data_IF_464732745239
#
_entry.id   IF_464732745239
#
_cell.length_a   1.000
_cell.length_b   1.000
_cell.length_c   1.000
_cell.angle_alpha   90.00
_cell.angle_beta   90.00
_cell.angle_gamma   90.00
#
_symmetry.space_group_name_H-M   'P 1'
#
loop_
_entity.id
_entity.type
_entity.pdbx_description
1 polymer ?
#
# COMPACT_ATOMS: atom_id res chain seq x y z
N UNK A 1 -18.72 -15.53 23.65
CA UNK A 1 -18.57 -14.79 21.87
C UNK A 1 -20.49 -15.15 21.48
N UNK A 2 -20.63 -14.30 20.70
CA UNK A 2 -22.02 -14.04 19.72
C UNK A 2 -22.13 -13.36 18.33
N UNK A 3 -22.16 -14.25 17.61
CA UNK A 3 -22.01 -14.25 16.24
C UNK A 3 -23.21 -14.37 14.82
N UNK A 4 -23.85 -13.69 14.84
CA UNK A 4 -24.98 -13.18 13.56
C UNK A 4 -25.24 -11.85 13.09
N UNK A 5 -24.90 -11.55 11.70
CA UNK A 5 -25.01 -10.50 11.47
C UNK A 5 -26.65 -10.46 11.01
N UNK A 6 -26.87 -9.37 11.69
CA UNK A 6 -28.15 -8.52 11.84
C UNK A 6 -27.89 -6.68 11.08
N UNK A 7 -28.63 -6.92 10.00
CA UNK A 7 -28.50 -5.24 9.46
C UNK A 7 -29.54 -4.48 10.27
N UNK A 8 -29.80 -2.98 10.07
CA UNK A 8 -30.65 -2.38 10.66
C UNK A 8 -31.57 -2.61 9.97
N UNK A 9 -32.90 -2.82 10.57
CA UNK A 9 -34.23 -2.19 9.69
C UNK A 9 -34.81 -1.02 9.78
N UNK A 10 -35.21 -0.29 8.56
CA UNK A 10 -35.49 0.30 8.10
C UNK A 10 -36.84 1.24 9.12
N UNK A 11 -37.32 0.62 9.36
CA UNK A 11 -38.83 1.04 10.44
C UNK A 11 -38.81 0.11 11.71
N UNK A 12 -38.97 0.66 12.95
CA UNK A 12 -39.35 -0.31 14.56
C UNK A 12 -40.15 -0.96 14.37
N UNK A 13 -41.18 -1.36 13.14
CA UNK A 13 -42.15 -2.41 12.60
C UNK A 13 -42.23 -3.25 11.73
N UNK A 14 -40.30 -3.02 11.68
CA UNK A 14 -39.97 -3.99 10.02
C UNK A 14 -39.72 -5.89 10.98
N UNK A 15 -39.77 -6.72 10.26
CA UNK A 15 -39.02 -7.73 10.45
C UNK A 15 -37.76 -7.79 10.97
N UNK A 16 -36.86 -8.14 11.82
CA UNK A 16 -35.42 -8.60 11.93
C UNK A 16 -35.26 -9.22 10.93
N UNK A 17 -34.19 -8.84 10.71
CA UNK A 17 -33.36 -9.64 9.03
C UNK A 17 -32.12 -10.05 9.66
N UNK A 18 -31.48 -11.43 9.52
CA UNK A 18 -30.33 -11.87 9.72
C UNK A 18 -29.95 -12.97 8.85
N UNK A 19 -28.68 -13.05 9.00
CA UNK A 19 -28.59 -14.58 8.31
C UNK A 19 -28.68 -15.78 8.81
N UNK A 20 -28.71 -16.70 8.02
CA UNK A 20 -28.73 -18.12 8.79
C UNK A 20 -27.48 -18.71 9.43
N UNK A 21 -26.16 -18.67 9.54
CA UNK A 21 -25.32 -18.96 9.88
C UNK A 21 -25.71 -17.99 11.77
N UNK A 22 -25.55 -18.86 12.92
CA UNK A 22 -25.63 -18.44 13.80
C UNK A 22 -24.60 -19.27 14.49
N UNK A 23 -23.77 -18.19 16.03
CA UNK A 23 -22.91 -19.15 16.59
C UNK A 23 -23.03 -18.32 18.60
N UNK A 24 -23.13 -19.34 19.18
CA UNK A 24 -22.98 -18.60 20.51
C UNK A 24 -22.07 -19.53 21.31
N UNK A 25 -21.17 -19.15 21.81
CA UNK A 25 -20.30 -19.35 22.73
C UNK A 25 -20.25 -19.15 24.30
N UNK A 26 -20.68 -20.39 25.44
CA UNK A 26 -21.16 -19.47 26.54
C UNK A 26 -19.98 -20.23 27.67
N UNK A 27 -19.63 -19.45 28.27
CA UNK A 27 -18.95 -20.20 29.73
C UNK A 27 -20.12 -20.91 29.90
N UNK A 28 -19.92 -22.12 31.13
CA UNK A 28 -20.77 -22.31 31.85
C UNK A 28 -20.96 -22.25 33.43
N UNK A 29 -20.97 -21.01 33.52
CA UNK A 29 -21.07 -20.33 34.52
C UNK A 29 -22.27 -19.55 34.98
N UNK A 30 -23.17 -20.53 35.67
CA UNK A 30 -24.77 -19.88 36.00
C UNK A 30 -24.81 -20.18 37.37
N UNK A 31 -25.04 -18.60 37.84
CA UNK A 31 -25.36 -19.16 39.89
C UNK A 31 -26.83 -19.45 39.62
N UNK A 32 -27.37 -19.46 39.20
CA UNK A 32 -28.72 -19.92 39.87
C UNK A 32 -29.88 -20.73 38.49
N UNK A 33 -28.65 -21.69 38.04
CA UNK A 33 -29.61 -22.54 36.75
C UNK A 33 -29.67 -22.00 35.68
N UNK A 34 -29.82 -22.95 33.98
CA UNK A 34 -29.60 -22.17 32.98
C UNK A 34 -30.70 -22.98 32.05
N UNK A 35 -30.89 -22.45 31.17
CA UNK A 35 -31.56 -23.49 30.01
C UNK A 35 -30.38 -24.51 30.06
N UNK A 36 -31.22 -25.52 29.06
CA UNK A 36 -30.56 -26.85 28.35
C UNK A 36 -30.13 -26.39 27.39
N UNK A 37 -29.04 -25.48 27.67
CA UNK A 37 -27.95 -24.92 26.20
C UNK A 37 -27.15 -25.77 25.43
N UNK A 38 -27.15 -26.75 26.01
CA UNK A 38 -26.21 -27.96 25.58
C UNK A 38 -27.17 -29.04 24.20
N UNK A 39 -28.33 -28.49 24.17
CA UNK A 39 -29.23 -29.34 23.05
C UNK A 39 -29.62 -28.64 22.22
N UNK A 40 -29.17 -27.03 22.21
CA UNK A 40 -29.52 -26.50 20.82
C UNK A 40 -28.43 -26.30 20.08
N UNK A 41 -28.69 -26.09 18.79
CA UNK A 41 -27.22 -26.41 17.53
C UNK A 41 -26.70 -25.22 17.67
N UNK A 42 -25.68 -25.24 17.43
CA UNK A 42 -24.78 -24.27 17.29
C UNK A 42 -24.54 -23.36 18.93
N UNK A 43 -24.48 -23.73 19.52
CA UNK A 43 -24.51 -23.30 20.95
C UNK A 43 -23.21 -24.39 21.45
N UNK A 44 -22.35 -23.74 21.99
CA UNK A 44 -21.11 -24.36 22.64
C UNK A 44 -21.03 -23.79 24.01
N UNK A 45 -21.25 -24.45 24.73
CA UNK A 45 -20.68 -24.42 26.30
C UNK A 45 -18.68 -25.07 26.49
N UNK A 46 -18.55 -23.51 27.37
CA UNK A 46 -17.15 -23.70 27.06
C UNK A 46 -16.78 -23.41 28.77
N UNK A 47 -15.27 -23.87 29.21
CA UNK A 47 -14.66 -23.30 30.21
C UNK A 47 -14.14 -22.13 30.10
N UNK A 48 -13.83 -21.56 29.14
CA UNK A 48 -13.01 -20.52 29.00
C UNK A 48 -13.62 -19.72 27.38
N UNK A 49 -14.38 -19.25 26.88
CA UNK A 49 -14.44 -18.20 25.96
C UNK A 49 -13.55 -16.99 25.52
N UNK A 50 -12.66 -16.76 25.64
CA UNK A 50 -12.25 -15.75 25.60
C UNK A 50 -11.05 -16.17 24.15
N UNK A 51 -10.51 -17.46 23.90
CA UNK A 51 -10.19 -17.72 22.36
C UNK A 51 -11.10 -17.56 21.11
N UNK A 52 -12.61 -17.64 21.80
CA UNK A 52 -13.66 -17.99 20.47
C UNK A 52 -14.00 -15.95 20.12
N UNK A 53 -13.76 -15.55 21.16
CA UNK A 53 -14.24 -13.95 21.14
C UNK A 53 -12.81 -13.42 20.38
N UNK A 54 -12.01 -13.94 20.85
CA UNK A 54 -10.45 -13.07 20.37
C UNK A 54 -10.38 -13.60 18.59
N UNK A 55 -10.89 -14.42 18.69
CA UNK A 55 -11.24 -14.58 17.14
C UNK A 55 -12.08 -14.25 16.08
N UNK A 56 -13.48 -13.74 16.91
CA UNK A 56 -14.24 -13.03 16.44
C UNK A 56 -13.97 -11.49 15.91
N UNK A 57 -13.80 -11.06 17.09
CA UNK A 57 -13.33 -9.79 17.01
C UNK A 57 -12.47 -9.60 16.17
N UNK A 58 -11.17 -10.53 15.87
CA UNK A 58 -10.00 -10.04 14.97
C UNK A 58 -10.56 -10.22 13.50
N UNK A 59 -11.17 -11.90 13.38
CA UNK A 59 -11.32 -11.65 11.66
C UNK A 59 -13.08 -11.47 11.79
N UNK A 60 -14.08 -11.00 12.37
CA UNK A 60 -15.28 -10.82 11.56
C UNK A 60 -15.26 -9.35 12.05
N UNK A 61 -15.15 -9.00 13.24
CA UNK A 61 -15.18 -7.36 13.42
C UNK A 61 -14.00 -6.63 12.64
N UNK A 62 -12.54 -7.23 12.87
CA UNK A 62 -11.45 -6.23 11.88
C UNK A 62 -11.39 -6.28 10.75
N UNK A 63 -12.40 -7.15 9.88
CA UNK A 63 -12.16 -7.41 8.43
C UNK A 63 -13.88 -6.54 7.83
N UNK A 64 -14.56 -6.55 9.14
CA UNK A 64 -15.69 -5.75 8.56
C UNK A 64 -15.04 -3.99 8.77
N UNK A 65 -14.39 -3.48 9.72
CA UNK A 65 -13.80 -2.52 9.72
C UNK A 65 -13.02 -2.04 8.95
N UNK A 66 -12.01 -2.85 8.02
CA UNK A 66 -11.06 -2.78 7.31
C UNK A 66 -11.77 -2.63 6.21
N UNK A 67 -12.85 -3.86 5.87
CA UNK A 67 -13.30 -3.66 4.37
C UNK A 67 -14.47 -1.97 4.18
N UNK A 68 -14.66 -1.67 5.74
CA UNK A 68 -15.71 -0.70 5.41
C UNK A 68 -15.15 0.26 4.56
N UNK A 69 -13.77 0.97 5.27
CA UNK A 69 -13.66 2.21 4.75
C UNK A 69 -12.79 2.36 3.31
N UNK A 70 -12.46 0.91 2.95
CA UNK A 70 -11.61 1.27 1.59
C UNK A 70 -12.89 1.27 0.61
N UNK A 71 -13.94 0.50 0.98
CA UNK A 71 -15.43 0.51 0.07
C UNK A 71 -16.05 1.58 0.52
N UNK A 72 -16.02 1.79 1.00
CA UNK A 72 -16.68 3.46 0.86
C UNK A 72 -16.36 4.61 -0.06
N UNK A 73 -14.87 4.68 0.17
CA UNK A 73 -14.22 5.46 -0.62
C UNK A 73 -14.31 5.14 -2.11
N UNK A 74 -13.98 3.59 -2.40
CA UNK A 74 -14.18 3.42 -3.62
C UNK A 74 -15.66 3.49 -4.23
N UNK A 75 -16.95 3.75 -3.14
CA UNK A 75 -17.69 4.05 -3.84
C UNK A 75 -18.88 2.49 -3.75
N UNK A 76 -18.69 2.10 -3.52
CA UNK A 76 -19.36 0.92 -2.85
C UNK A 76 -20.01 1.29 -1.52
N UNK A 77 -21.33 0.88 -1.47
CA UNK A 77 -22.58 1.10 -0.73
C UNK A 77 -23.07 -0.30 0.22
N UNK A 78 -23.69 -1.24 -0.70
CA UNK A 78 -23.55 -2.79 0.15
C UNK A 78 -22.35 -3.53 0.22
N UNK A 79 -22.10 -4.51 1.20
CA UNK A 79 -21.20 -5.14 1.68
C UNK A 79 -21.66 -6.20 0.46
N UNK A 80 -22.27 -7.01 -0.13
CA UNK A 80 -22.33 -8.06 -0.74
C UNK A 80 -21.90 -7.71 -2.21
N UNK A 81 -22.30 -5.96 -2.85
CA UNK A 81 -21.55 -5.68 -3.92
C UNK A 81 -20.49 -5.26 -3.83
N UNK A 82 -19.77 -4.55 -2.96
CA UNK A 82 -18.20 -4.47 -2.78
C UNK A 82 -17.15 -5.89 -2.57
N UNK A 83 -17.90 -7.07 -1.94
CA UNK A 83 -17.35 -8.53 -2.17
C UNK A 83 -17.37 -9.34 -3.56
N UNK A 84 -18.26 -8.26 -4.42
CA UNK A 84 -18.39 -9.24 -5.70
C UNK A 84 -16.72 -8.57 -6.78
N UNK A 85 -16.50 -7.49 -6.07
CA UNK A 85 -15.24 -6.64 -6.28
C UNK A 85 -13.95 -7.66 -6.21
N UNK A 86 -13.19 -8.21 -7.30
CA UNK A 86 -12.22 -8.80 -6.73
C UNK A 86 -11.42 -8.22 -6.27
N UNK A 87 -10.81 -6.82 -5.98
CA UNK A 87 -9.67 -5.89 -5.76
C UNK A 87 -9.95 -6.13 -4.10
N UNK A 88 -11.48 -6.03 -3.67
CA UNK A 88 -12.20 -5.56 -2.55
C UNK A 88 -12.32 -6.97 -1.87
N UNK A 89 -12.31 -7.98 -2.62
CA UNK A 89 -12.25 -9.33 -2.12
C UNK A 89 -10.98 -9.79 -1.66
N UNK A 90 -10.30 -9.37 -2.63
CA UNK A 90 -8.47 -10.06 -2.52
C UNK A 90 -8.09 -9.13 -1.34
N UNK A 91 -7.95 -8.09 -0.99
CA UNK A 91 -8.02 -7.08 -0.02
C UNK A 91 -8.67 -8.31 1.37
N UNK A 92 -9.86 -8.02 1.55
CA UNK A 92 -10.38 -8.82 2.82
C UNK A 92 -9.40 -10.14 2.89
N UNK A 93 -9.98 -11.09 1.66
CA UNK A 93 -9.03 -12.60 1.87
C UNK A 93 -7.57 -12.04 2.47
N UNK A 94 -6.50 -10.97 1.90
CA UNK A 94 -5.22 -10.93 2.35
C UNK A 94 -5.40 -10.14 4.12
N UNK A 95 -6.27 -9.34 4.58
CA UNK A 95 -5.99 -8.72 5.78
C UNK A 95 -6.80 -9.83 6.61
N UNK A 96 -7.81 -10.85 6.19
CA UNK A 96 -7.87 -12.22 7.18
C UNK A 96 -6.70 -13.26 7.09
N UNK A 97 -5.78 -13.45 6.55
CA UNK A 97 -4.14 -14.24 6.30
C UNK A 97 -3.66 -13.43 7.33
N UNK A 98 -3.53 -11.82 7.08
CA UNK A 98 -3.13 -11.36 7.95
C UNK A 98 -2.90 -11.39 9.73
N UNK A 99 -3.87 -10.79 9.97
CA UNK A 99 -4.28 -11.03 11.42
C UNK A 99 -4.69 -12.54 11.90
N UNK A 100 -4.93 -13.05 11.14
CA UNK A 100 -5.47 -14.80 11.62
C UNK A 100 -4.23 -14.95 12.51
N UNK A 101 -2.58 -14.67 11.86
CA UNK A 101 -1.85 -15.38 12.55
C UNK A 101 -1.48 -14.48 14.41
N UNK A 102 -2.65 -13.78 14.39
CA UNK A 102 -2.35 -13.35 15.89
C UNK A 102 -3.56 -14.28 17.05
N UNK A 103 -4.27 -14.63 16.28
CA UNK A 103 -5.76 -15.39 16.79
C UNK A 103 -5.06 -16.51 17.59
N UNK A 104 -4.96 -16.80 19.05
CA UNK A 104 -4.30 -17.49 19.41
C UNK A 104 -5.22 -19.38 19.04
N UNK A 105 -4.66 -20.50 19.27
CA UNK A 105 -5.54 -22.00 18.92
C UNK A 105 -7.14 -21.11 19.53
N UNK A 106 -7.52 -22.10 18.98
CA UNK A 106 -9.35 -22.55 19.46
C UNK A 106 -9.66 -23.52 19.30
N UNK A 107 -9.95 -24.13 20.33
CA UNK A 107 -10.38 -25.59 20.34
C UNK A 107 -11.62 -25.82 19.38
N UNK A 108 -11.19 -27.02 18.58
CA UNK A 108 -12.13 -27.34 17.83
C UNK A 108 -12.83 -26.35 16.20
N UNK A 109 -11.95 -25.66 16.00
CA UNK A 109 -12.01 -24.56 15.01
C UNK A 109 -11.01 -24.73 13.96
N UNK A 110 -11.14 -24.90 12.61
CA UNK A 110 -10.14 -24.39 11.59
C UNK A 110 -10.16 -23.20 10.93
N UNK A 111 -9.30 -22.19 11.46
CA UNK A 111 -8.99 -21.00 10.96
C UNK A 111 -9.46 -20.49 9.43
N UNK A 112 -8.26 -21.06 8.76
CA UNK A 112 -8.65 -20.95 7.31
C UNK A 112 -9.81 -21.43 6.91
N UNK A 113 -10.73 -22.34 7.33
CA UNK A 113 -12.00 -22.79 7.09
C UNK A 113 -12.75 -21.48 7.53
N UNK A 114 -12.95 -20.93 8.71
CA UNK A 114 -13.50 -19.74 9.58
C UNK A 114 -12.89 -18.63 8.82
N UNK A 115 -12.04 -18.18 7.75
CA UNK A 115 -11.92 -17.39 7.24
C UNK A 115 -12.84 -17.31 5.75
N UNK A 116 -12.42 -18.61 5.16
CA UNK A 116 -13.47 -18.68 3.92
C UNK A 116 -14.99 -18.25 3.98
N UNK A 117 -15.59 -18.82 5.25
CA UNK A 117 -16.49 -18.98 5.69
C UNK A 117 -17.09 -17.42 6.25
N UNK A 118 -15.97 -16.55 6.61
CA UNK A 118 -16.27 -15.13 6.79
C UNK A 118 -16.42 -14.38 5.45
N UNK A 119 -15.55 -14.83 4.22
CA UNK A 119 -15.78 -14.21 2.68
C UNK A 119 -17.31 -14.73 2.21
N UNK A 120 -17.78 -15.90 2.56
CA UNK A 120 -18.70 -16.54 1.94
C UNK A 120 -19.90 -15.68 2.55
N UNK A 121 -20.13 -15.77 4.05
CA UNK A 121 -20.82 -14.66 4.89
C UNK A 121 -21.35 -13.01 4.08
N UNK A 122 -20.20 -12.86 3.78
CA UNK A 122 -20.53 -11.15 3.69
C UNK A 122 -20.63 -11.17 2.47
N UNK A 123 -20.55 -12.01 1.69
CA UNK A 123 -20.85 -12.42 0.39
C UNK A 123 -22.52 -12.42 -0.24
N UNK A 124 -23.41 -12.85 1.19
CA UNK A 124 -25.00 -13.58 0.92
C UNK A 124 -25.36 -12.10 0.80
N UNK A 125 -26.10 -12.06 -0.70
CA UNK A 125 -26.73 -10.88 -1.33
C UNK A 125 -28.13 -10.86 -0.74
N UNK A 126 -28.57 -11.55 -0.07
CA UNK A 126 -29.86 -11.27 0.30
C UNK A 126 -30.31 -10.84 2.04
N UNK A 127 -28.72 -10.64 2.56
CA UNK A 127 -28.49 -9.50 3.62
C UNK A 127 -28.73 -8.43 3.48
N UNK A 128 -27.96 -7.94 2.49
CA UNK A 128 -27.76 -6.24 2.05
C UNK A 128 -27.06 -5.48 3.05
N UNK A 129 -26.40 -5.85 3.45
CA UNK A 129 -25.32 -5.31 4.86
C UNK A 129 -24.72 -3.56 4.25
N UNK A 130 -25.04 -2.62 4.93
CA UNK A 130 -24.83 -1.44 4.35
C UNK A 130 -23.22 -1.19 4.99
N UNK A 131 -22.30 -0.86 4.34
CA UNK A 131 -20.86 -0.36 4.32
C UNK A 131 -21.08 0.71 5.48
N UNK A 132 -21.63 1.80 5.36
CA UNK A 132 -22.08 3.33 6.24
C UNK A 132 -21.80 2.40 7.47
N UNK A 133 -23.29 1.74 8.02
CA UNK A 133 -23.26 0.83 9.33
C UNK A 133 -21.89 -0.10 9.83
N UNK A 134 -21.19 -0.66 8.93
CA UNK A 134 -20.00 -1.28 9.29
C UNK A 134 -18.81 0.34 9.64
N UNK A 135 -19.07 1.40 8.73
CA UNK A 135 -18.14 2.22 9.24
C UNK A 135 -18.31 3.07 10.55
N UNK A 136 -19.69 3.13 10.97
CA UNK A 136 -20.00 3.82 12.35
C UNK A 136 -19.02 3.21 13.39
N UNK A 137 -18.90 4.23 14.16
CA UNK A 137 -18.52 3.90 15.61
C UNK A 137 -17.25 3.38 15.63
N UNK A 138 -16.21 3.94 14.34
CA UNK A 138 -14.77 3.30 14.11
C UNK A 138 -13.58 3.84 14.81
N UNK A 139 -13.91 4.87 16.18
CA UNK A 139 -12.85 4.92 17.04
C UNK A 139 -12.98 4.09 18.00
N UNK A 140 -14.30 3.69 18.63
CA UNK A 140 -14.38 2.42 19.30
C UNK A 140 -13.85 1.06 18.79
N UNK A 141 -14.38 0.66 17.61
CA UNK A 141 -14.01 -0.57 17.18
C UNK A 141 -12.52 -0.45 16.35
N UNK A 142 -12.21 0.32 16.18
CA UNK A 142 -10.73 0.32 16.15
C UNK A 142 -9.53 0.09 17.19
N UNK A 143 -9.73 0.30 18.08
CA UNK A 143 -9.54 0.19 19.60
C UNK A 143 -9.92 -0.96 19.97
N UNK A 144 -10.96 -1.79 19.35
CA UNK A 144 -10.81 -3.09 20.12
C UNK A 144 -10.41 -4.12 19.15
N UNK A 145 -10.49 -3.74 17.56
CA UNK A 145 -9.80 -4.93 17.13
C UNK A 145 -8.90 -4.75 16.14
N UNK A 146 -8.50 -3.78 16.04
CA UNK A 146 -7.15 -3.53 15.38
C UNK A 146 -6.02 -3.44 15.96
N UNK A 147 -6.00 -2.19 16.95
CA UNK A 147 -4.88 -1.68 18.62
C UNK A 147 -4.72 -3.04 18.80
N UNK A 148 -4.95 -4.07 19.43
CA UNK A 148 -4.53 -5.62 19.80
C UNK A 148 -3.69 -6.03 19.04
N UNK A 149 -4.04 -6.16 17.47
CA UNK A 149 -3.82 -6.77 16.62
C UNK A 149 -2.37 -5.98 16.20
N UNK A 150 -2.01 -4.80 15.94
CA UNK A 150 -1.11 -3.94 15.91
C UNK A 150 0.06 -3.89 17.11
N UNK A 151 -0.21 -4.27 18.18
CA UNK A 151 0.29 -4.41 19.20
C UNK A 151 1.25 -5.79 19.41
N UNK A 152 0.41 -6.61 18.73
CA UNK A 152 1.22 -8.13 18.95
C UNK A 152 2.04 -8.13 17.45
N UNK A 153 1.73 -7.72 16.66
CA UNK A 153 2.47 -7.90 14.94
C UNK A 153 3.79 -6.72 15.48
N UNK A 154 3.61 -5.84 16.16
CA UNK A 154 4.89 -5.06 16.35
C UNK A 154 5.80 -5.67 17.22
N UNK A 155 5.20 -6.22 18.77
CA UNK A 155 5.87 -7.40 19.38
C UNK A 155 6.68 -8.57 18.98
N UNK A 156 5.92 -8.95 17.93
CA UNK A 156 6.70 -9.90 16.68
C UNK A 156 7.23 -9.73 15.75
N UNK A 157 7.35 -8.24 15.72
CA UNK A 157 8.09 -7.77 14.17
C UNK A 157 7.41 -8.57 12.87
N UNK A 158 6.28 -8.75 12.78
CA UNK A 158 5.73 -9.39 11.79
C UNK A 158 5.01 -8.33 10.94
N UNK A 159 4.89 -8.56 9.72
CA UNK A 159 4.28 -7.22 8.93
C UNK A 159 3.38 -7.45 9.12
N UNK A 160 2.38 -6.20 8.61
CA UNK A 160 0.95 -5.67 8.82
C UNK A 160 0.32 -4.81 7.64
N UNK A 161 0.70 -5.11 6.69
CA UNK A 161 0.55 -4.17 5.12
C UNK A 161 -1.05 -3.78 5.24
N UNK A 162 -1.77 -5.15 5.29
CA UNK A 162 -3.20 -5.15 4.94
C UNK A 162 -4.09 -4.46 6.41
N UNK A 163 -3.32 -4.37 7.59
CA UNK A 163 -3.91 -3.82 8.45
C UNK A 163 -3.46 -2.40 8.73
N UNK A 164 -2.32 -1.77 7.67
CA UNK A 164 -2.37 -0.44 7.65
C UNK A 164 -2.98 0.16 6.84
N UNK A 165 -3.01 -0.80 5.67
CA UNK A 165 -4.05 -0.11 4.57
C UNK A 165 -5.46 0.59 5.25
N UNK A 166 -6.51 -0.94 5.97
CA UNK A 166 -7.19 -0.38 6.82
C UNK A 166 -7.14 0.72 7.33
N UNK A 167 -6.28 1.14 8.38
CA UNK A 167 -6.14 1.74 9.10
C UNK A 167 -5.95 3.31 8.19
N UNK A 168 -4.91 3.26 7.29
CA UNK A 168 -4.82 4.87 5.93
C UNK A 168 -6.32 5.06 5.13
N UNK A 169 -6.98 3.83 5.08
CA UNK A 169 -8.41 4.22 4.25
C UNK A 169 -9.48 4.94 5.78
N UNK A 170 -9.65 4.02 7.03
CA UNK A 170 -10.13 4.99 8.27
C UNK A 170 -9.92 6.56 8.29
N UNK A 171 -8.58 6.67 8.02
CA UNK A 171 -7.89 8.16 8.43
C UNK A 171 -8.43 8.83 6.80
N UNK A 172 -8.51 7.97 5.89
CA UNK A 172 -9.04 9.38 4.53
C UNK A 172 -10.38 9.11 4.71
N UNK A 173 -11.11 7.99 4.89
CA UNK A 173 -12.57 8.21 5.45
C UNK A 173 -13.07 9.09 6.28
N UNK A 174 -12.28 9.51 7.37
CA UNK A 174 -12.54 10.18 8.52
C UNK A 174 -12.78 11.80 7.67
N UNK A 175 -11.73 11.61 6.77
CA UNK A 175 -11.83 13.49 6.00
C UNK A 175 -13.30 14.05 5.96
N UNK A 176 -14.13 12.96 5.55
CA UNK A 176 -15.48 13.07 5.35
C UNK A 176 -16.04 13.37 3.86
N UNK A 177 -14.95 12.90 2.61
CA UNK A 177 -15.03 13.20 1.04
C UNK A 177 -14.78 12.24 0.67
N UNK A 178 -14.99 11.42 -0.26
CA UNK A 178 -14.69 9.76 -0.65
C UNK A 178 -14.46 10.60 -1.73
N UNK A 179 -13.38 9.41 -3.04
CA UNK A 179 -12.36 9.68 -3.80
C UNK A 179 -13.21 10.40 -5.12
N UNK A 180 -14.68 10.32 -4.91
CA UNK A 180 -15.51 10.82 -6.27
C UNK A 180 -15.87 12.09 -5.95
N UNK A 181 -15.46 12.97 -4.41
CA UNK A 181 -15.73 14.27 -4.45
C UNK A 181 -17.53 14.19 -3.99
N UNK A 182 -17.52 13.29 -3.31
CA UNK A 182 -18.72 12.93 -2.71
C UNK A 182 -18.72 13.33 -1.16
N UNK A 183 -19.73 14.13 -0.51
CA UNK A 183 -19.59 14.25 0.99
C UNK A 183 -19.72 12.85 1.69
N UNK A 184 -19.42 11.99 2.82
CA UNK A 184 -19.46 11.79 3.42
C UNK A 184 -19.57 12.08 4.81
N UNK A 185 -21.04 10.99 5.75
CA UNK A 185 -21.87 11.52 6.75
C UNK A 185 -20.87 10.59 7.76
N UNK A 186 -20.17 11.66 8.99
CA UNK A 186 -19.54 10.76 9.45
C UNK A 186 -20.47 10.46 11.19
N UNK A 187 -20.90 9.25 11.37
CA UNK A 187 -20.98 8.75 12.37
C UNK A 187 -19.97 8.00 13.46
N UNK A 188 -19.67 9.15 14.53
CA UNK A 188 -18.57 8.29 15.29
C UNK A 188 -18.50 9.08 16.66
N UNK A 189 -18.82 8.75 18.05
CA UNK A 189 -18.79 8.84 18.96
C UNK A 189 -17.17 10.51 19.46
N UNK A 190 -16.48 10.27 18.09
CA UNK A 190 -15.50 10.98 18.42
C UNK A 190 -15.04 11.69 16.95
N UNK A 191 -16.12 11.85 16.40
CA UNK A 191 -16.12 12.80 15.33
C UNK A 191 -15.98 14.15 15.56
N UNK A 192 -16.37 14.68 16.46
CA UNK A 192 -15.79 16.37 16.99
C UNK A 192 -14.12 16.35 16.73
N UNK A 193 -13.57 15.45 17.19
CA UNK A 193 -12.04 15.48 17.72
C UNK A 193 -11.34 14.84 16.56
N UNK A 194 -12.19 13.68 15.26
CA UNK A 194 -10.90 12.99 15.15
C UNK A 194 -11.47 13.51 13.31
N UNK A 195 -12.49 14.33 13.19
CA UNK A 195 -12.46 14.56 11.73
C UNK A 195 -11.80 15.85 11.02
N UNK A 196 -11.90 16.55 12.20
CA UNK A 196 -10.88 18.54 12.43
C UNK A 196 -9.27 17.68 11.42
N UNK A 197 -8.85 17.16 12.16
CA UNK A 197 -7.61 16.24 12.27
C UNK A 197 -7.68 15.57 11.18
N UNK A 198 -8.09 14.62 10.56
CA UNK A 198 -8.53 13.83 9.36
C UNK A 198 -8.65 14.69 8.26
N UNK A 199 -9.02 15.92 8.57
CA UNK A 199 -9.16 16.83 7.45
C UNK A 199 -7.86 17.92 7.31
N UNK A 200 -7.28 17.97 8.49
CA UNK A 200 -5.85 18.47 8.23
C UNK A 200 -4.89 18.01 7.82
N UNK A 201 -5.33 16.43 7.81
CA UNK A 201 -4.08 15.53 7.14
C UNK A 201 -4.42 15.24 5.91
N UNK A 202 -5.62 15.61 5.39
CA UNK A 202 -5.59 15.77 3.77
C UNK A 202 -4.90 17.17 2.59
N UNK A 203 -4.77 18.46 3.42
CA UNK A 203 -4.11 18.77 3.58
C UNK A 203 -2.82 18.82 3.83
N UNK A 204 -2.30 18.21 4.91
CA UNK A 204 -0.50 18.17 4.99
C UNK A 204 0.01 16.74 4.35
N UNK A 205 -0.88 15.98 3.84
CA UNK A 205 -0.67 15.08 3.64
C UNK A 205 -0.05 13.74 4.78
N UNK A 206 -0.33 14.23 5.90
CA UNK A 206 0.30 13.90 7.55
C UNK A 206 -0.96 13.18 8.01
N UNK A 207 -0.52 11.36 8.10
CA UNK A 207 -1.64 10.64 9.15
C UNK A 207 -1.37 11.05 10.23
N UNK A 208 0.03 11.04 10.69
CA UNK A 208 0.19 10.66 12.16
C UNK A 208 -0.34 11.36 13.36
N UNK A 209 -0.59 12.71 13.47
CA UNK A 209 -1.84 13.04 14.11
C UNK A 209 -2.56 12.73 14.39
N UNK A 210 -3.60 12.03 13.01
CA UNK A 210 -5.17 11.46 13.46
C UNK A 210 -4.83 9.98 14.28
N UNK A 211 -3.46 9.83 14.03
CA UNK A 211 -3.12 7.85 14.43
C UNK A 211 -3.01 8.17 16.14
N UNK A 212 -2.27 9.35 16.40
CA UNK A 212 -2.00 9.79 17.85
C UNK A 212 -3.09 10.29 18.30
N UNK A 213 -3.55 10.91 18.22
CA UNK A 213 -5.64 11.16 18.51
C UNK A 213 -6.37 9.67 18.75
N UNK A 214 -6.22 8.85 17.82
CA UNK A 214 -7.28 7.60 17.51
C UNK A 214 -6.97 6.83 18.46
N UNK A 215 -5.41 6.36 18.39
CA UNK A 215 -4.74 5.59 19.41
C UNK A 215 -4.03 5.61 20.43
N UNK A 216 -3.70 6.96 20.43
CA UNK A 216 -2.60 7.49 21.53
C UNK A 216 -1.41 7.91 21.09
N UNK A 217 -0.43 8.53 21.63
CA UNK A 217 0.89 9.47 21.76
C UNK A 217 1.69 8.27 21.62
N UNK A 218 1.86 7.67 23.05
CA UNK A 218 2.86 6.96 23.40
C UNK A 218 2.43 5.34 22.56
N UNK A 219 1.35 5.14 21.96
CA UNK A 219 1.59 3.66 21.48
C UNK A 219 1.83 3.91 20.07
N UNK A 220 2.00 5.42 19.16
CA UNK A 220 2.46 5.34 17.52
C UNK A 220 4.11 5.49 18.05
N UNK A 221 4.09 6.36 19.01
CA UNK A 221 5.63 6.03 19.24
C UNK A 221 6.00 4.52 19.26
N UNK A 222 6.19 3.71 20.05
CA UNK A 222 6.08 2.23 20.57
C UNK A 222 6.15 1.85 18.80
N UNK A 223 5.34 2.04 18.32
CA UNK A 223 4.54 1.23 17.13
C UNK A 223 5.48 2.63 15.61
N UNK A 224 6.39 2.27 14.96
CA UNK A 224 6.61 3.71 14.69
C UNK A 224 7.22 3.65 13.10
N UNK A 225 6.98 2.19 13.03
CA UNK A 225 6.97 1.04 11.45
C UNK A 225 5.51 1.15 11.70
N UNK A 226 4.55 0.87 12.24
CA UNK A 226 3.55 0.72 11.70
C UNK A 226 2.92 1.80 11.44
N UNK A 227 2.82 2.81 11.81
CA UNK A 227 2.90 4.12 11.38
C UNK A 227 2.66 4.76 10.34
N UNK A 228 4.43 4.35 10.09
CA UNK A 228 5.48 4.79 8.51
C UNK A 228 4.46 4.26 7.47
N UNK A 229 3.60 2.74 7.37
CA UNK A 229 3.35 2.06 6.65
C UNK A 229 1.94 2.26 6.47
N UNK A 230 1.22 2.93 7.48
CA UNK A 230 -0.18 3.66 7.36
C UNK A 230 0.12 4.97 6.38
N UNK A 231 1.22 5.63 6.66
CA UNK A 231 1.79 7.10 6.39
C UNK A 231 1.58 6.87 4.61
N UNK A 232 2.86 5.77 4.46
CA UNK A 232 3.00 5.36 3.02
C UNK A 232 1.68 4.75 2.11
N UNK A 233 0.56 3.92 2.71
CA UNK A 233 -0.56 3.88 2.25
C UNK A 233 -1.40 4.98 1.85
N UNK A 234 -1.41 5.63 2.85
CA UNK A 234 -2.00 6.89 2.87
C UNK A 234 -1.76 7.98 1.66
N UNK A 235 -0.48 8.14 1.75
CA UNK A 235 -0.34 8.69 0.70
C UNK A 235 -0.45 8.23 -0.55
N UNK A 236 0.09 7.03 -0.99
CA UNK A 236 -0.84 6.21 -2.36
C UNK A 236 -2.85 6.49 -2.52
N UNK A 237 -3.03 6.31 -1.45
CA UNK A 237 -4.45 7.03 -1.50
C UNK A 237 -4.67 7.82 -1.99
N UNK A 238 -3.72 9.06 -1.22
CA UNK A 238 -4.41 10.11 -1.69
C UNK A 238 -3.54 11.08 -3.64
N UNK A 239 -2.99 9.74 -3.68
CA UNK A 239 -2.38 9.84 -4.87
C UNK A 239 -2.96 9.50 -5.79
N UNK A 240 -3.48 8.26 -5.82
CA UNK A 240 -3.70 7.10 -6.99
C UNK A 240 -5.64 7.13 -6.77
N UNK A 241 -5.78 7.20 -5.92
CA UNK A 241 -6.92 6.91 -5.19
C UNK A 241 -7.39 5.39 -4.73
N UNK A 242 -7.78 4.88 -4.15
CA UNK A 242 -8.33 3.76 -2.99
C UNK A 242 -8.82 2.65 -4.19
N UNK A 243 -9.46 2.97 -5.40
CA UNK A 243 -9.65 2.08 -6.43
C UNK A 243 -8.12 1.31 -7.00
N UNK A 244 -7.41 2.25 -7.83
CA UNK A 244 -5.79 2.06 -7.96
C UNK A 244 -5.25 1.28 -7.06
N UNK A 245 -5.40 1.62 -5.59
CA UNK A 245 -4.22 0.79 -4.58
C UNK A 245 -5.01 -0.45 -4.56
N UNK A 246 -6.58 -0.76 -4.63
CA UNK A 246 -7.15 -1.67 -4.19
C UNK A 246 -6.55 -2.94 -5.31
N UNK A 247 -6.67 -2.49 -6.62
CA UNK A 247 -6.39 -3.13 -8.43
C UNK A 247 -4.94 -3.41 -8.00
N UNK A 248 -3.84 -2.80 -7.65
CA UNK A 248 -2.49 -3.21 -7.73
C UNK A 248 -1.90 -3.88 -6.20
N UNK A 249 -2.57 -4.38 -5.80
CA UNK A 249 -2.56 -5.21 -4.41
C UNK A 249 -1.48 -6.77 -4.55
N UNK A 250 -2.01 -7.06 -5.78
CA UNK A 250 -1.07 -8.37 -5.95
C UNK A 250 0.73 -8.14 -6.37
N UNK A 251 0.23 -6.90 -7.13
CA UNK A 251 2.00 -6.35 -7.48
C UNK A 251 2.37 -6.03 -5.96
N UNK A 252 1.67 -5.60 -4.77
CA UNK A 252 2.65 -5.13 -3.68
C UNK A 252 2.52 -6.34 -3.12
N UNK A 253 1.80 -7.50 -2.98
CA UNK A 253 1.99 -8.35 -2.02
C UNK A 253 3.48 -9.38 -2.00
N UNK A 254 3.89 -9.21 -2.91
CA UNK A 254 5.27 -9.65 -3.43
C UNK A 254 6.22 -8.53 -3.02
N UNK A 255 6.19 -7.16 -2.73
CA UNK A 255 7.22 -6.37 -2.07
C UNK A 255 6.77 -5.93 -0.95
N UNK A 256 6.06 -7.09 -0.47
CA UNK A 256 6.03 -7.30 1.45
C UNK A 256 5.80 -8.46 1.90
N UNK A 257 5.97 -9.77 1.19
CA UNK A 257 6.01 -10.84 1.11
C UNK A 257 7.86 -11.42 1.22
N UNK A 258 8.24 -12.12 2.21
CA UNK A 258 9.28 -12.18 2.36
C UNK A 258 10.49 -10.68 2.54
N UNK A 259 10.47 -10.27 3.67
CA UNK A 259 11.64 -10.25 4.30
C UNK A 259 12.03 -11.32 5.59
N UNK A 260 12.76 -12.57 5.81
CA UNK A 260 12.41 -13.06 6.83
C UNK A 260 14.10 -12.09 7.08
N UNK A 261 13.46 -11.53 8.62
CA UNK A 261 14.63 -11.04 9.12
C UNK A 261 15.50 -12.16 10.20
N UNK A 262 15.76 -12.98 8.92
CA UNK A 262 16.83 -14.05 10.22
C UNK A 262 18.12 -13.85 9.94
N UNK A 263 19.09 -13.53 10.69
CA UNK A 263 20.58 -13.11 11.05
C UNK A 263 21.20 -13.68 9.56
N UNK A 264 21.33 -13.00 8.72
CA UNK A 264 20.98 -11.56 8.21
C UNK A 264 21.43 -10.98 6.59
N UNK A 265 20.42 -9.72 6.38
CA UNK A 265 20.56 -8.91 5.44
C UNK A 265 20.66 -7.40 5.47
N UNK A 266 21.81 -6.54 5.49
CA UNK A 266 21.69 -5.22 5.49
C UNK A 266 21.75 -4.80 4.30
N UNK A 267 22.12 -5.71 3.26
CA UNK A 267 22.24 -4.77 2.12
C UNK A 267 20.65 -5.03 1.24
N UNK A 268 19.64 -5.52 1.42
CA UNK A 268 18.58 -4.88 0.59
C UNK A 268 17.23 -3.95 1.06
N UNK A 269 17.63 -3.47 2.23
CA UNK A 269 17.04 -2.30 3.21
C UNK A 269 17.74 -1.19 2.46
N UNK A 270 19.17 -1.17 1.91
CA UNK A 270 20.36 0.06 1.89
C UNK A 270 20.09 0.21 0.30
N UNK A 271 20.00 -0.93 -0.47
CA UNK A 271 19.61 -0.99 -1.62
C UNK A 271 18.44 0.20 -2.03
N UNK A 272 17.45 -0.29 -1.62
CA UNK A 272 15.73 0.59 -1.97
C UNK A 272 16.07 1.54 -1.42
N UNK A 273 17.02 1.66 -0.09
CA UNK A 273 16.98 2.88 0.51
C UNK A 273 17.98 4.07 -0.32
N UNK A 274 18.66 3.67 -0.93
CA UNK A 274 19.66 4.48 -1.94
C UNK A 274 18.74 4.67 -3.47
N UNK A 275 18.28 3.75 -3.74
CA UNK A 275 17.34 3.99 -5.43
C UNK A 275 16.13 4.63 -4.40
N UNK A 276 15.65 5.21 -3.29
CA UNK A 276 14.80 6.18 -2.95
C UNK A 276 15.76 7.41 -2.32
N UNK A 277 17.09 7.39 -2.84
CA UNK A 277 17.98 9.01 -3.02
C UNK A 277 17.14 9.56 -4.13
N UNK A 278 17.36 8.61 -5.16
CA UNK A 278 16.87 9.33 -6.56
C UNK A 278 15.94 9.72 -6.52
N UNK A 279 15.72 11.04 -6.16
CA UNK A 279 14.64 12.13 -5.91
C UNK A 279 14.23 12.77 -7.38
N UNK A 280 13.26 12.11 -8.32
CA UNK A 280 12.90 13.05 -9.53
C UNK A 280 11.47 13.72 -8.92
N UNK A 281 11.69 15.38 -9.56
CA UNK A 281 11.07 15.93 -9.22
C UNK A 281 9.75 15.75 -10.96
N UNK A 282 8.33 16.11 -10.44
CA UNK A 282 7.52 15.97 -11.80
C UNK A 282 7.80 16.94 -12.64
N UNK A 283 8.77 18.10 -12.67
CA UNK A 283 9.68 19.19 -13.92
C UNK A 283 10.96 18.58 -13.74
N UNK A 284 11.47 17.81 -13.45
CA UNK A 284 12.89 16.88 -14.06
C UNK A 284 11.91 15.38 -14.64
N UNK A 285 11.23 15.04 -14.56
CA UNK A 285 10.89 14.05 -15.42
C UNK A 285 10.13 15.06 -17.02
N UNK A 286 9.43 15.81 -16.31
CA UNK A 286 8.93 16.53 -17.43
C UNK A 286 10.02 16.96 -18.74
N UNK A 287 11.14 17.81 -18.43
CA UNK A 287 12.58 18.26 -18.77
C UNK A 287 12.83 16.86 -19.47
N UNK A 288 13.17 15.71 -18.59
CA UNK A 288 13.76 14.79 -19.36
C UNK A 288 12.90 14.02 -20.47
N UNK A 289 11.73 13.91 -20.13
CA UNK A 289 10.77 13.29 -21.83
C UNK A 289 11.02 14.34 -23.02
N UNK A 290 11.05 15.78 -22.54
CA UNK A 290 11.29 16.57 -23.83
C UNK A 290 12.87 16.49 -24.42
N UNK A 291 13.17 16.53 -23.87
CA UNK A 291 14.92 16.09 -24.02
C UNK A 291 14.86 15.10 -24.84
N UNK A 292 14.08 13.80 -25.22
CA UNK A 292 14.30 12.49 -25.35
C UNK A 292 12.85 12.63 -26.78
N UNK A 293 12.11 13.41 -27.03
CA UNK A 293 10.83 13.56 -27.71
C UNK A 293 12.00 14.45 -28.92
N UNK A 294 12.48 13.61 -29.94
CA UNK A 294 13.81 14.41 -30.95
C UNK A 294 12.95 15.00 -32.00
N UNK A 295 11.81 14.37 -32.67
CA UNK A 295 10.86 14.99 -33.37
C UNK A 295 9.88 16.35 -32.64
N UNK A 296 9.45 16.49 -31.65
CA UNK A 296 8.62 17.39 -30.64
C UNK A 296 7.53 17.14 -31.01
N UNK A 297 7.09 15.69 -31.28
CA UNK A 297 5.24 15.03 -31.31
C UNK A 297 4.78 15.12 -30.53
N UNK A 298 5.44 15.58 -29.17
CA UNK A 298 4.87 15.11 -27.54
C UNK A 298 4.26 13.51 -27.10
N UNK A 299 5.18 13.09 -27.70
CA UNK A 299 5.47 11.56 -27.50
C UNK A 299 6.67 10.99 -27.42
N UNK A 300 6.96 9.97 -26.79
CA UNK A 300 8.59 9.19 -26.72
C UNK A 300 7.90 7.86 -27.97
N UNK A 301 8.50 7.45 -29.04
CA UNK A 301 8.41 6.59 -29.88
C UNK A 301 9.54 5.60 -28.49
N UNK A 302 8.81 4.46 -28.26
CA UNK A 302 9.99 3.49 -28.27
C UNK A 302 11.80 3.34 -28.34
N UNK A 303 12.06 3.87 -29.76
CA UNK A 303 13.33 4.02 -30.11
C UNK A 303 13.96 4.95 -28.63
N UNK A 304 13.27 5.87 -28.69
CA UNK A 304 13.23 7.36 -28.32
C UNK A 304 13.47 6.84 -26.61
N UNK A 305 12.66 6.08 -26.02
CA UNK A 305 12.72 5.91 -24.86
C UNK A 305 13.61 4.33 -24.62
N UNK A 306 14.15 4.00 -25.22
CA UNK A 306 15.51 2.78 -24.89
C UNK A 306 16.60 3.46 -25.04
N UNK A 307 16.67 4.78 -25.71
CA UNK A 307 18.19 5.80 -25.59
C UNK A 307 17.50 6.37 -24.30
N UNK A 308 16.56 6.91 -23.81
CA UNK A 308 16.33 7.68 -22.76
C UNK A 308 16.66 6.95 -21.26
N UNK A 309 16.42 5.66 -21.07
CA UNK A 309 16.50 4.16 -20.02
C UNK A 309 18.05 4.25 -20.43
N UNK A 310 18.70 3.71 -21.48
CA UNK A 310 20.42 3.99 -21.86
C UNK A 310 21.00 4.87 -21.02
N UNK A 311 20.54 6.09 -21.20
CA UNK A 311 21.27 7.18 -21.48
C UNK A 311 21.35 7.48 -19.28
N UNK A 312 19.91 7.11 -19.11
CA UNK A 312 19.52 7.09 -17.48
C UNK A 312 20.29 6.11 -16.53
N UNK A 313 20.08 4.88 -16.87
CA UNK A 313 20.71 3.88 -16.29
C UNK A 313 22.54 3.83 -16.29
N UNK A 314 23.16 4.54 -17.68
CA UNK A 314 24.52 4.86 -17.66
C UNK A 314 24.93 5.95 -17.01
N UNK A 315 24.33 6.94 -16.89
CA UNK A 315 24.55 8.08 -15.74
C UNK A 315 24.49 7.75 -14.23
N UNK A 316 23.47 6.91 -13.96
CA UNK A 316 23.43 6.49 -12.60
C UNK A 316 24.43 5.67 -11.62
N UNK A 317 24.99 4.85 -13.06
CA UNK A 317 26.15 4.33 -12.97
C UNK A 317 27.51 5.16 -12.69
N UNK A 318 27.67 6.38 -13.22
CA UNK A 318 28.82 6.57 -13.48
C UNK A 318 28.85 7.81 -12.18
N UNK A 319 27.52 8.61 -11.90
CA UNK A 319 27.28 9.86 -10.47
C UNK A 319 27.30 8.71 -8.85
N UNK A 320 26.69 7.74 -9.11
CA UNK A 320 26.52 7.03 -8.20
C UNK A 320 27.68 6.46 -7.10
N UNK A 321 28.98 5.98 -7.75
CA UNK A 321 30.57 6.51 -6.69
C UNK A 321 30.97 7.39 -6.76
N UNK A 322 30.13 8.85 -7.29
CA UNK A 322 31.13 10.10 -6.68
C UNK A 322 30.37 10.75 -5.26
N UNK A 323 29.19 9.81 -5.11
CA UNK A 323 28.50 10.26 -3.70
C UNK A 323 29.31 9.66 -2.53
N UNK A 324 29.85 10.54 -1.99
CA UNK A 324 30.10 9.91 -0.44
C UNK A 324 29.00 9.07 0.39
N UNK A 325 29.07 7.88 0.19
CA UNK A 325 28.56 6.93 1.05
C UNK A 325 29.31 6.54 2.22
N UNK A 326 30.15 7.15 2.07
CA UNK A 326 31.11 6.99 3.84
C UNK A 326 30.77 7.35 5.18
N UNK A 327 29.90 9.01 4.97
CA UNK A 327 29.08 9.47 5.97
C UNK A 327 27.63 8.82 6.23
N UNK A 328 27.07 8.15 5.19
CA UNK A 328 25.76 7.45 5.44
C UNK A 328 26.43 6.22 6.23
N UNK A 329 26.87 5.14 5.24
CA UNK A 329 26.86 3.78 5.59
C UNK A 329 28.36 3.79 6.29
N UNK A 330 29.34 4.29 6.62
CA UNK A 330 30.59 3.66 6.91
C UNK A 330 32.00 3.67 5.76
N UNK A 331 33.01 4.18 6.09
CA UNK A 331 33.86 3.46 5.02
C UNK A 331 34.06 1.78 4.73
N UNK A 332 33.82 0.70 5.55
CA UNK A 332 33.51 -0.46 5.26
C UNK A 332 32.87 -1.12 4.56
N UNK A 333 31.54 -0.19 5.03
CA UNK A 333 30.35 -1.11 4.00
C UNK A 333 29.62 0.35 2.84
N UNK A 334 30.09 0.96 2.26
CA UNK A 334 29.97 1.89 1.49
C UNK A 334 30.57 0.84 0.35
N UNK A 335 32.08 0.55 -0.26
CA UNK A 335 32.36 0.12 -1.85
C UNK A 335 31.77 -0.85 -1.78
N UNK A 336 31.52 -2.00 -0.62
CA UNK A 336 30.81 -3.22 -0.88
C UNK A 336 29.14 -2.75 -1.58
N UNK A 337 28.51 -2.29 -0.83
CA UNK A 337 27.32 -1.55 -1.07
C UNK A 337 26.67 -0.92 -2.35
N UNK A 338 27.96 -0.01 -2.73
CA UNK A 338 27.60 0.44 -3.87
C UNK A 338 28.07 -0.28 -5.06
N UNK A 339 29.55 -1.82 -4.96
CA UNK A 339 29.01 -2.13 -6.11
C UNK A 339 28.38 -3.11 -6.42
N UNK A 340 27.24 -3.54 -5.49
CA UNK A 340 26.00 -4.57 -5.32
C UNK A 340 24.93 -3.69 -5.94
N UNK A 341 25.13 -2.87 -5.77
CA UNK A 341 23.72 -0.93 -6.28
C UNK A 341 24.19 -1.06 -7.97
N UNK A 342 25.51 -1.19 -8.44
CA UNK A 342 25.69 -0.73 -9.56
C UNK A 342 25.65 -2.58 -10.07
N UNK A 343 25.75 -3.54 -9.47
CA UNK A 343 25.38 -4.48 -10.16
C UNK A 343 23.75 -4.53 -10.13
N UNK A 344 22.98 -4.15 -9.81
CA UNK A 344 21.38 -4.39 -9.51
C UNK A 344 20.79 -3.51 -10.31
N UNK A 345 21.39 -2.64 -10.69
CA UNK A 345 20.77 -1.90 -11.89
C UNK A 345 20.61 -2.45 -13.32
N UNK A 346 19.75 -2.04 -13.82
CA UNK A 346 19.32 -2.95 -15.45
C UNK A 346 21.19 -2.56 -15.92
N UNK A 347 21.41 -3.20 -16.98
CA UNK A 347 22.48 -3.47 -18.28
C UNK A 347 21.60 -2.37 -19.07
N UNK A 348 22.29 -0.97 -19.39
CA UNK A 348 21.84 -0.30 -19.98
C UNK A 348 22.12 -1.12 -21.64
N UNK A 349 22.54 -1.56 -21.78
CA UNK A 349 22.75 -2.27 -23.29
C UNK A 349 21.88 -3.86 -22.85
N UNK A 350 21.05 -3.84 -22.63
CA UNK A 350 20.04 -4.75 -21.72
C UNK A 350 18.83 -5.11 -22.47
N UNK A 351 18.83 -5.25 -23.72
CA UNK A 351 17.38 -4.70 -24.80
C UNK A 351 16.29 -5.98 -23.79
N UNK A 352 16.64 -6.61 -23.58
CA UNK A 352 15.30 -7.46 -22.69
C UNK A 352 14.55 -6.86 -21.43
N UNK A 353 15.62 -6.31 -21.00
CA UNK A 353 15.08 -5.68 -19.93
C UNK A 353 14.34 -4.23 -20.00
N UNK A 354 14.98 -3.35 -21.14
CA UNK A 354 14.43 -2.36 -21.97
C UNK A 354 12.98 -2.27 -22.58
N UNK A 355 12.79 -3.84 -22.70
CA UNK A 355 11.54 -4.50 -23.52
C UNK A 355 10.47 -4.89 -22.69
N UNK A 356 10.65 -4.99 -21.50
CA UNK A 356 9.63 -5.36 -20.20
C UNK A 356 9.54 -3.84 -19.78
N UNK A 357 10.49 -2.95 -19.96
CA UNK A 357 9.84 -1.65 -19.29
C UNK A 357 9.37 -1.08 -20.53
N UNK A 358 9.12 -0.88 -21.82
CA UNK A 358 8.40 -0.71 -22.92
C UNK A 358 6.99 -1.07 -22.56
N UNK A 359 7.13 -2.22 -22.70
CA UNK A 359 5.62 -2.98 -22.33
C UNK A 359 4.40 -2.58 -21.25
N UNK A 360 5.18 -2.18 -20.18
CA UNK A 360 4.98 -1.36 -19.00
C UNK A 360 4.12 -0.15 -18.94
N UNK A 361 5.04 0.58 -20.11
CA UNK A 361 4.72 2.01 -20.28
C UNK A 361 4.15 2.16 -21.59
N UNK A 362 4.49 1.22 -22.39
CA UNK A 362 3.38 1.45 -23.61
C UNK A 362 2.50 0.19 -23.54
N UNK A 363 1.51 0.39 -22.21
CA UNK A 363 0.45 -0.47 -22.22
C UNK A 363 -0.67 -0.68 -23.09
N UNK A 364 -0.51 0.04 -24.17
CA UNK A 364 -1.75 -0.41 -25.35
C UNK A 364 -1.10 -0.46 -26.81
N UNK A 365 0.28 -1.08 -26.55
CA UNK A 365 1.36 -1.62 -27.37
C UNK A 365 1.16 -0.74 -29.23
N UNK A 366 1.15 0.61 -28.92
CA UNK A 366 0.96 1.58 -29.74
C UNK A 366 2.51 2.22 -30.21
N UNK A 367 3.51 2.29 -29.94
CA UNK A 367 4.43 2.17 -30.03
C UNK A 367 5.02 3.63 -29.55
N UNK A 368 4.40 4.24 -28.86
CA UNK A 368 4.14 5.55 -28.06
C UNK A 368 3.97 5.79 -26.62
N UNK A 369 4.97 6.75 -25.97
CA UNK A 369 4.50 6.95 -24.66
C UNK A 369 4.25 8.82 -24.81
N UNK A 370 2.87 8.74 -23.91
CA UNK A 370 2.61 10.30 -23.76
C UNK A 370 3.23 10.73 -22.34
N UNK A 371 3.08 11.98 -22.40
CA UNK A 371 4.05 13.01 -20.92
C UNK A 371 3.56 12.44 -19.81
N UNK A 372 2.13 11.88 -19.93
CA UNK A 372 1.28 11.56 -18.12
C UNK A 372 1.75 10.19 -18.38
N UNK A 373 1.38 9.11 -18.87
CA UNK A 373 2.13 7.58 -18.77
C UNK A 373 3.87 7.14 -18.61
N UNK A 374 4.47 8.36 -19.69
CA UNK A 374 5.95 8.75 -18.93
C UNK A 374 6.11 8.97 -17.19
N UNK A 375 5.27 10.12 -16.44
CA UNK A 375 5.76 10.59 -15.92
C UNK A 375 5.08 9.65 -14.62
N UNK A 376 4.13 9.69 -14.58
CA UNK A 376 2.99 8.25 -13.83
C UNK A 376 3.88 6.90 -13.61
N UNK A 377 4.59 6.71 -14.36
CA UNK A 377 5.10 5.01 -14.50
C UNK A 377 6.64 4.75 -14.58
N UNK A 378 7.20 5.94 -14.60
CA UNK A 378 8.82 6.27 -14.96
C UNK A 378 9.40 5.89 -13.48
N UNK A 379 8.61 6.55 -12.44
CA UNK A 379 8.95 6.42 -10.70
C UNK A 379 8.72 4.75 -10.56
N UNK A 380 8.36 4.03 -11.14
CA UNK A 380 7.81 2.32 -10.99
C UNK A 380 9.06 1.90 -11.57
N UNK A 381 9.73 2.38 -13.03
CA UNK A 381 10.90 1.68 -13.78
C UNK A 381 12.05 2.02 -12.83
N UNK A 382 12.39 3.33 -12.22
CA UNK A 382 13.17 3.58 -11.23
C UNK A 382 13.09 2.53 -10.13
N UNK A 383 12.49 2.35 -9.79
CA UNK A 383 12.23 1.30 -8.20
C UNK A 383 12.13 -0.31 -8.14
N UNK A 384 12.11 -0.56 -9.65
CA UNK A 384 12.13 -2.05 -10.12
C UNK A 384 13.31 -2.55 -10.66
N UNK A 385 13.80 -3.81 -9.78
CA UNK A 385 14.54 -5.18 -10.53
C UNK A 385 14.50 -5.87 -8.62
N UNK A 386 13.21 -6.43 -8.44
CA UNK A 386 13.18 -7.13 -7.37
C UNK A 386 12.39 -8.78 -8.13
N UNK A 387 13.00 -9.11 -9.19
CA UNK A 387 12.69 -10.78 -8.93
C UNK A 387 13.64 -11.81 -9.97
N UNK A 388 14.68 -11.58 -9.78
CA UNK A 388 15.84 -12.55 -9.89
C UNK A 388 16.96 -13.16 -8.73
N UNK A 389 17.23 -12.18 -8.13
CA UNK A 389 18.29 -12.45 -7.05
C UNK A 389 17.85 -12.59 -5.74
N UNK A 390 16.61 -12.70 -5.53
CA UNK A 390 16.50 -13.35 -3.79
C UNK A 390 17.09 -14.86 -3.53
N UNK A 391 17.63 -15.74 -4.20
CA UNK A 391 18.17 -17.12 -4.20
C UNK A 391 19.14 -17.34 -3.81
N UNK A 392 20.06 -16.37 -3.17
CA UNK A 392 21.49 -17.15 -2.60
C UNK A 392 21.66 -15.80 -1.50
N UNK A 393 21.88 -16.81 -0.65
CA UNK A 393 23.01 -16.36 1.18
C UNK A 393 22.39 -15.06 1.87
N UNK A 394 22.29 -15.74 3.19
CA UNK A 394 21.87 -15.37 4.39
C UNK A 394 23.18 -14.93 5.48
N UNK A 395 22.98 -14.06 6.11
CA UNK A 395 24.02 -13.57 7.18
C UNK A 395 24.53 -11.85 7.92
N UNK A 396 24.54 -11.49 8.74
CA UNK A 396 23.63 -10.45 9.35
C UNK A 396 24.86 -9.38 10.01
N UNK A 397 24.32 -8.31 10.50
CA UNK A 397 24.79 -7.07 11.65
C UNK A 397 25.30 -6.07 11.31
N UNK A 398 25.30 -4.88 12.29
CA UNK A 398 24.17 -3.95 12.59
C UNK A 398 23.37 -3.14 12.75
N UNK A 399 22.22 -2.81 13.24
CA UNK A 399 21.34 -1.45 13.56
C UNK A 399 21.94 -0.31 13.99
N UNK A 400 22.01 0.98 12.88
CA UNK A 400 21.94 2.36 13.38
C UNK A 400 21.30 3.24 12.25
N UNK A 401 20.14 4.07 12.96
CA UNK A 401 19.35 4.44 11.76
C UNK A 401 20.47 6.13 11.08
N UNK A 402 20.81 5.93 10.10
CA UNK A 402 21.13 6.40 9.09
C UNK A 402 20.26 7.32 8.80
N UNK A 403 20.86 8.71 9.08
CA UNK A 403 19.73 9.80 8.69
C UNK A 403 20.64 9.86 6.81
N UNK A 404 20.31 9.50 6.16
CA UNK A 404 20.76 9.69 4.33
C UNK A 404 20.62 11.18 3.89
N UNK A 405 20.74 11.92 3.57
CA UNK A 405 20.90 13.50 2.59
C UNK A 405 20.12 12.50 1.53
N UNK A 406 18.76 13.12 0.33
CA UNK A 406 18.66 13.49 -0.52
C UNK A 406 19.83 13.45 -1.67
N UNK A 407 19.90 12.53 -2.74
CA UNK A 407 20.60 13.08 -3.73
C UNK A 407 19.93 13.84 -4.46
N UNK A 408 20.73 15.14 -4.51
CA UNK A 408 20.33 16.37 -5.65
C UNK A 408 20.98 16.51 -6.35
N UNK A 409 20.56 16.09 -7.73
CA UNK A 409 21.28 15.99 -8.88
C UNK A 409 22.24 17.49 -9.15
N UNK A 410 22.80 17.95 -8.87
CA UNK A 410 23.42 19.65 -8.75
C UNK A 410 23.20 19.76 -10.51
N UNK A 411 22.92 20.77 -10.65
CA UNK A 411 22.85 22.25 -11.56
C UNK A 411 22.87 21.09 -12.90
N UNK A 412 22.85 20.36 -13.35
CA UNK A 412 23.49 19.73 -14.80
C UNK A 412 22.20 18.75 -15.54
N UNK A 413 20.74 18.16 -15.02
CA UNK A 413 19.94 18.10 -15.72
C UNK A 413 19.57 19.40 -16.45
N UNK A 414 19.26 20.21 -15.92
CA UNK A 414 19.02 21.66 -16.44
C UNK A 414 20.32 22.36 -18.05
N UNK A 415 20.94 21.50 -18.12
CA UNK A 415 22.23 21.64 -18.87
C UNK A 415 22.31 20.42 -20.30
N UNK A 416 20.97 19.96 -20.50
CA UNK A 416 20.23 19.62 -21.74
C UNK A 416 20.40 20.14 -22.71
N UNK A 417 20.51 21.19 -22.65
CA UNK A 417 20.82 22.24 -23.93
C UNK A 417 22.17 21.97 -25.05
N UNK A 418 23.08 21.08 -24.06
CA UNK A 418 24.67 21.39 -25.28
C UNK A 418 25.34 19.53 -25.14
N UNK A 419 24.74 18.54 -25.02
CA UNK A 419 25.46 17.70 -25.06
C UNK A 419 24.69 16.77 -25.98
N UNK A 420 23.80 16.98 -26.87
CA UNK A 420 22.83 16.32 -28.20
C UNK A 420 23.88 16.32 -29.10
N UNK A 421 24.66 15.14 -29.25
CA UNK A 421 25.73 15.07 -30.55
C UNK A 421 26.97 15.38 -30.52
N UNK A 422 27.76 15.47 -29.91
CA UNK A 422 29.53 15.51 -30.51
C UNK A 422 29.79 14.35 -31.08
N UNK A 423 29.26 13.79 -32.09
CA UNK A 423 29.90 12.40 -33.07
C UNK A 423 30.07 13.97 -34.08
N UNK A 424 31.28 13.74 -34.63
CA UNK A 424 31.22 14.61 -36.10
C UNK A 424 31.15 13.62 -36.77
N UNK A 425 30.10 13.85 -37.55
CA UNK A 425 30.52 13.52 -39.42
C UNK A 425 29.10 14.29 -39.85
N UNK A 426 29.30 15.09 -40.86
CA UNK A 426 28.31 16.13 -41.46
C UNK A 426 27.16 15.62 -41.96
N UNK A 427 26.60 16.31 -41.81
CA UNK A 427 25.37 16.97 -42.86
C UNK A 427 24.55 17.75 -43.22
N UNK A 428 25.00 19.37 -43.80
CA UNK A 428 24.06 20.31 -44.35
C UNK A 428 23.54 21.62 -43.39
N UNK A 429 23.90 22.83 -44.00
CA UNK A 429 22.80 23.82 -43.88
C UNK A 429 21.92 24.42 -44.44
N UNK A 430 21.41 23.08 -45.02
CA UNK A 430 19.99 23.53 -45.89
C UNK A 430 18.76 23.21 -45.15
N UNK A 431 19.04 22.42 -43.92
CA UNK A 431 17.49 22.49 -42.65
C UNK A 431 17.86 23.33 -42.01
N UNK A 432 18.40 24.22 -41.91
CA UNK A 432 18.45 25.78 -40.95
C UNK A 432 17.29 26.87 -41.39
N UNK A 433 17.14 26.78 -42.72
CA UNK A 433 16.70 27.76 -43.56
C UNK A 433 14.96 27.78 -43.80
N UNK A 434 14.40 26.65 -43.30
CA UNK A 434 13.28 26.49 -43.01
C UNK A 434 12.39 26.47 -42.00
N UNK A 435 12.98 26.90 -40.75
CA UNK A 435 11.92 27.26 -39.69
C UNK A 435 12.36 28.21 -39.26
N UNK A 436 12.61 29.32 -40.19
CA UNK A 436 12.31 30.76 -39.79
C UNK A 436 11.57 31.46 -40.84
N UNK A 437 10.69 31.17 -41.09
CA UNK A 437 9.53 32.01 -41.94
C UNK A 437 7.94 30.99 -41.80
N UNK A 438 7.31 30.85 -40.30
CA UNK A 438 6.40 30.94 -39.95
C UNK A 438 6.21 31.17 -38.89
N UNK A 439 6.57 32.34 -38.90
CA UNK A 439 6.19 33.74 -37.66
C UNK A 439 6.60 35.05 -38.06
N UNK A 440 5.81 35.53 -38.96
CA UNK A 440 5.07 36.58 -39.66
C UNK A 440 3.82 37.01 -39.36
#
# INVERSE_FOLDING_TARGET
MVDRITPQTASPEDPIVSEDFVQWVVEDKFCNGRPYLEVIDNVLLTEDVMPYEKMKVRLLNGSHSALSYVSYLAGHRDVDHALANKDVHDFVRMYLSEVAQTVPAVPGIDLEWYQAKLLDRFSNPNIKDQIQRLAEDGSSKMQTTMLPVIHEKAQSRAPAPMLALATAGWVRYMAGVDDFGNDIEITDPQAATLQPIARAALGSRNSRPFLEAAFGKDIMKQNPAFAGKVQAWYDRILHEGVHRVLDSLDEFAFGFADVDMGDGDENQLTRLSLLQMIKLTYEDLEHMFQAYDADDSGYLEHDEFKTLLKDFFTRIREELPKVDLTTIFGAAASDSLLDEVLEALPDPDDDVVVNMLLMRLDANDDGKIAPDEFVDSFHEVVTIRHHQLAVDASGPVPSEAIHVPPMTFGGSWCQIETWARDDGDSLDNESKAKAKAASA
#
